data_IF_705387168926
#
_entry.id   IF_705387168926
#
_cell.length_a   1.000
_cell.length_b   1.000
_cell.length_c   1.000
_cell.angle_alpha   90.00
_cell.angle_beta   90.00
_cell.angle_gamma   90.00
#
_symmetry.space_group_name_H-M   'P 1'
#
loop_
_entity.id
_entity.type
_entity.pdbx_description
1 polymer ?
#
# COMPACT_ATOMS: atom_id res chain seq x y z
N UNK A 1 -26.39 -0.26 -5.28
CA UNK A 1 -25.61 -1.08 -5.21
C UNK A 1 -25.35 -2.39 -6.47
N UNK A 2 -24.45 -2.15 -6.93
CA UNK A 2 -24.71 -3.24 -7.78
C UNK A 2 -24.00 -4.42 -7.44
N UNK A 3 -24.74 -5.75 -8.05
CA UNK A 3 -24.47 -7.13 -6.63
C UNK A 3 -22.72 -7.70 -7.03
N UNK A 4 -22.34 -7.64 -8.82
CA UNK A 4 -21.11 -7.27 -8.85
C UNK A 4 -20.35 -7.11 -7.60
N UNK A 5 -20.67 -5.63 -7.42
CA UNK A 5 -19.59 -5.03 -6.74
C UNK A 5 -19.40 -5.49 -5.07
N UNK A 6 -20.89 -5.41 -5.01
CA UNK A 6 -21.35 -5.88 -3.34
C UNK A 6 -20.20 -7.45 -3.48
N UNK A 7 -20.81 -7.90 -4.30
CA UNK A 7 -19.64 -9.46 -4.18
C UNK A 7 -18.53 -9.03 -4.14
N UNK A 8 -17.71 -8.75 -4.80
CA UNK A 8 -16.07 -7.92 -4.60
C UNK A 8 -16.03 -7.35 -3.21
N UNK A 9 -16.65 -6.61 -2.34
CA UNK A 9 -16.20 -5.91 -1.21
C UNK A 9 -16.24 -6.86 -0.40
N UNK A 10 -17.15 -7.89 -0.63
CA UNK A 10 -17.86 -9.12 0.58
C UNK A 10 -16.50 -9.78 0.63
N UNK A 11 -16.17 -10.00 -0.81
CA UNK A 11 -15.00 -11.25 -0.73
C UNK A 11 -13.84 -10.50 -0.39
N UNK A 12 -13.52 -9.16 -0.36
CA UNK A 12 -12.18 -8.60 -0.13
C UNK A 12 -11.77 -8.96 1.46
N UNK A 13 -13.05 -8.53 2.22
CA UNK A 13 -13.38 -8.65 3.40
C UNK A 13 -13.06 -9.75 4.15
N UNK A 14 -13.37 -10.90 3.11
CA UNK A 14 -13.48 -12.48 4.12
C UNK A 14 -12.00 -13.25 3.74
N UNK A 15 -11.81 -12.64 2.63
CA UNK A 15 -10.00 -13.20 1.77
C UNK A 15 -9.39 -12.29 3.17
N UNK A 16 -9.25 -11.29 2.93
CA UNK A 16 -8.25 -10.53 4.07
C UNK A 16 -8.52 -11.18 5.43
N UNK A 17 -9.60 -11.24 5.68
CA UNK A 17 -9.59 -12.08 7.11
C UNK A 17 -9.19 -13.50 7.88
N UNK A 18 -9.88 -14.41 6.64
CA UNK A 18 -9.29 -15.80 6.38
C UNK A 18 -9.10 -16.43 5.70
N UNK A 19 -8.01 -15.51 4.35
CA UNK A 19 -7.23 -16.33 3.74
C UNK A 19 -7.50 -17.03 2.63
N UNK A 20 -7.26 -17.17 1.36
CA UNK A 20 -7.67 -17.71 0.07
C UNK A 20 -8.60 -19.11 0.38
N UNK A 21 -7.55 -19.91 0.84
CA UNK A 21 -7.80 -21.23 1.31
C UNK A 21 -9.15 -21.87 2.10
N UNK A 22 -9.17 -20.78 3.20
CA UNK A 22 -10.27 -20.98 3.74
C UNK A 22 -11.70 -20.33 3.55
N UNK A 23 -11.71 -19.81 2.55
CA UNK A 23 -12.83 -18.46 1.91
C UNK A 23 -13.69 -19.83 1.31
N UNK A 24 -14.66 -20.05 1.06
CA UNK A 24 -15.62 -20.87 -0.19
C UNK A 24 -16.73 -19.95 -0.52
N UNK A 25 -16.82 -20.19 -1.99
CA UNK A 25 -17.97 -19.34 -2.62
C UNK A 25 -19.25 -19.27 -1.95
N UNK A 26 -19.88 -20.73 -1.10
CA UNK A 26 -20.84 -20.43 -0.22
C UNK A 26 -20.84 -19.28 0.88
N UNK A 27 -19.90 -19.30 1.32
CA UNK A 27 -19.09 -18.26 2.46
C UNK A 27 -19.57 -16.89 1.75
N UNK A 28 -19.13 -16.32 0.61
CA UNK A 28 -19.22 -15.01 -0.08
C UNK A 28 -20.61 -15.12 -0.33
N UNK A 29 -21.35 -15.91 -0.84
CA UNK A 29 -22.79 -16.31 -1.28
C UNK A 29 -23.91 -15.56 -0.18
N UNK A 30 -23.61 -16.30 0.94
CA UNK A 30 -24.03 -16.22 1.97
C UNK A 30 -24.15 -14.93 2.85
N UNK A 31 -22.88 -13.73 2.75
CA UNK A 31 -21.90 -12.72 3.37
C UNK A 31 -23.05 -11.61 2.65
N UNK A 32 -22.99 -11.84 1.32
CA UNK A 32 -23.90 -10.93 0.39
C UNK A 32 -25.63 -11.09 0.66
N UNK A 33 -25.69 -12.34 0.92
CA UNK A 33 -26.99 -12.67 1.21
C UNK A 33 -28.27 -13.00 -0.11
N UNK A 34 -27.42 -13.69 -1.04
CA UNK A 34 -27.83 -14.35 -2.36
C UNK A 34 -27.32 -16.13 -2.16
N UNK A 35 -27.92 -16.84 -3.25
CA UNK A 35 -27.92 -17.90 -3.35
C UNK A 35 -26.39 -18.20 -4.12
N UNK A 36 -25.70 -19.17 -3.81
CA UNK A 36 -24.41 -19.71 -4.57
C UNK A 36 -24.32 -19.65 -6.18
N UNK A 37 -25.99 -20.93 -6.74
CA UNK A 37 -26.08 -20.44 -8.19
C UNK A 37 -26.07 -19.23 -8.51
N UNK A 38 -26.11 -17.86 -8.41
CA UNK A 38 -26.67 -16.53 -8.47
C UNK A 38 -25.15 -16.19 -8.29
N UNK A 39 -24.39 -16.68 -7.60
CA UNK A 39 -22.78 -15.83 -7.21
C UNK A 39 -22.01 -16.72 -8.62
N UNK A 40 -22.22 -17.97 -8.80
CA UNK A 40 -21.44 -18.47 -10.35
C UNK A 40 -22.20 -17.94 -11.43
N UNK A 41 -23.17 -17.48 -11.73
CA UNK A 41 -23.57 -16.05 -12.98
C UNK A 41 -22.71 -14.72 -12.93
N UNK A 42 -21.95 -14.48 -11.69
CA UNK A 42 -20.97 -13.53 -11.80
C UNK A 42 -19.64 -13.81 -11.76
N UNK A 43 -19.43 -14.97 -11.60
CA UNK A 43 -17.87 -14.95 -11.02
C UNK A 43 -17.90 -17.20 -11.59
N UNK A 44 -16.90 -17.17 -12.48
CA UNK A 44 -17.19 -19.07 -12.96
C UNK A 44 -16.38 -19.61 -12.05
N UNK A 45 -15.34 -19.28 -11.01
CA UNK A 45 -14.92 -19.78 -10.16
C UNK A 45 -14.32 -18.86 -9.09
N UNK A 46 -13.81 -19.61 -7.70
CA UNK A 46 -12.96 -18.98 -6.53
C UNK A 46 -12.08 -17.99 -6.85
N UNK A 47 -11.16 -18.74 -7.79
CA UNK A 47 -9.80 -17.73 -8.10
C UNK A 47 -10.35 -16.78 -8.90
N UNK A 48 -10.89 -16.66 -10.33
CA UNK A 48 -11.52 -15.69 -10.85
C UNK A 48 -11.99 -14.70 -10.02
N UNK A 49 -12.77 -15.27 -9.04
CA UNK A 49 -13.30 -14.12 -7.88
C UNK A 49 -12.18 -13.29 -7.28
N UNK A 50 -11.59 -14.09 -6.51
CA UNK A 50 -10.27 -13.65 -5.99
C UNK A 50 -9.44 -12.57 -7.00
N UNK A 51 -9.13 -13.37 -7.42
CA UNK A 51 -8.14 -12.11 -8.98
C UNK A 51 -8.80 -10.72 -9.35
N UNK A 52 -10.15 -10.68 -8.96
CA UNK A 52 -10.58 -9.29 -9.76
C UNK A 52 -11.40 -9.19 -8.24
N UNK A 53 -11.25 -9.78 -7.01
CA UNK A 53 -11.36 -8.63 -6.12
C UNK A 53 -10.23 -8.04 -5.31
N UNK A 54 -8.85 -8.82 -5.66
CA UNK A 54 -7.36 -7.74 -5.39
C UNK A 54 -7.50 -7.04 -6.55
N UNK A 55 -7.94 -7.05 -8.28
CA UNK A 55 -7.92 -5.84 -8.94
C UNK A 55 -9.25 -4.55 -8.18
N UNK A 56 -10.48 -5.23 -7.86
CA UNK A 56 -11.13 -4.38 -7.34
C UNK A 56 -10.72 -3.43 -6.26
N UNK A 57 -10.01 -3.88 -5.20
CA UNK A 57 -9.58 -3.61 -4.19
C UNK A 57 -8.48 -2.43 -4.13
N UNK A 58 -7.66 -2.11 -5.17
CA UNK A 58 -6.63 -1.87 -5.95
C UNK A 58 -6.81 -0.62 -6.68
N UNK A 59 -7.68 -0.72 -7.77
CA UNK A 59 -8.06 -0.27 -8.97
C UNK A 59 -7.93 1.69 -8.62
N UNK A 60 -8.93 1.56 -7.72
CA UNK A 60 -9.01 3.38 -7.50
C UNK A 60 -7.29 4.33 -6.74
N UNK A 61 -6.96 3.19 -5.85
CA UNK A 61 -5.35 3.51 -5.28
C UNK A 61 -4.66 3.79 -6.29
N UNK A 62 -4.37 2.68 -7.21
CA UNK A 62 -3.10 2.61 -8.77
C UNK A 62 -3.75 4.13 -9.51
N UNK A 63 -4.82 4.52 -9.46
CA UNK A 63 -5.29 5.39 -9.85
C UNK A 63 -4.60 6.60 -8.93
N UNK A 64 -5.06 7.32 -8.15
CA UNK A 64 -4.57 8.14 -6.99
C UNK A 64 -2.77 8.11 -6.92
N UNK A 65 -2.40 6.93 -6.92
CA UNK A 65 -0.72 7.04 -7.00
C UNK A 65 -0.04 7.53 -8.13
N UNK A 66 -0.73 7.51 -9.16
CA UNK A 66 -0.49 7.91 -10.53
C UNK A 66 -0.82 9.30 -10.65
N UNK A 67 -2.05 9.61 -9.56
CA UNK A 67 -2.20 11.10 -10.29
C UNK A 67 -1.38 12.09 -9.53
N UNK A 68 -0.82 11.42 -8.03
CA UNK A 68 0.14 11.97 -7.41
C UNK A 68 1.60 12.02 -8.07
N UNK A 69 2.10 10.91 -8.76
CA UNK A 69 3.27 11.31 -9.49
C UNK A 69 3.17 12.22 -10.46
N UNK A 70 1.88 12.25 -11.31
CA UNK A 70 2.05 12.99 -12.33
C UNK A 70 1.74 14.85 -12.30
N UNK A 71 1.73 15.00 -10.77
CA UNK A 71 1.75 16.20 -10.12
C UNK A 71 2.95 17.33 -10.60
N UNK A 72 2.39 18.47 -11.34
CA UNK A 72 4.00 19.24 -11.48
C UNK A 72 4.89 19.38 -10.23
N UNK A 73 5.83 19.53 -10.77
CA UNK A 73 6.74 20.18 -9.54
C UNK A 73 8.17 19.06 -9.80
N UNK A 74 9.40 19.47 -9.04
CA UNK A 74 10.26 18.48 -9.12
C UNK A 74 10.29 16.91 -8.25
N UNK A 75 10.99 16.44 -9.01
CA UNK A 75 11.47 14.88 -8.13
C UNK A 75 10.96 14.57 -6.67
N UNK A 76 11.67 15.59 -6.28
CA UNK A 76 11.51 15.95 -4.34
C UNK A 76 9.83 16.09 -4.03
N UNK A 77 9.06 17.47 -5.07
CA UNK A 77 8.27 17.54 -4.52
C UNK A 77 7.20 16.20 -4.47
N UNK A 78 7.39 15.86 -6.08
CA UNK A 78 6.60 14.17 -6.77
C UNK A 78 6.74 13.20 -5.69
N UNK A 79 7.95 12.71 -5.14
CA UNK A 79 8.08 11.80 -3.99
C UNK A 79 7.06 12.04 -2.54
N UNK A 80 7.41 13.47 -2.60
CA UNK A 80 6.25 13.62 -0.98
C UNK A 80 5.14 13.59 -1.36
N UNK A 81 4.37 14.00 -2.86
CA UNK A 81 2.62 13.82 -3.01
C UNK A 81 2.98 12.43 -3.06
N UNK A 82 3.56 11.45 -3.27
CA UNK A 82 3.35 10.04 -3.74
C UNK A 82 3.71 9.16 -2.40
N UNK A 83 4.23 9.85 -1.57
CA UNK A 83 4.64 9.23 -0.27
C UNK A 83 3.61 9.40 0.59
N UNK A 84 2.85 10.75 0.31
CA UNK A 84 1.70 11.10 1.10
C UNK A 84 0.44 10.35 1.06
N UNK A 85 0.33 10.38 -0.52
CA UNK A 85 -0.52 9.25 -0.66
C UNK A 85 -0.43 8.13 -0.68
N UNK A 86 0.80 7.20 -0.59
CA UNK A 86 0.44 6.12 -0.27
C UNK A 86 0.56 5.79 1.20
N UNK A 87 0.89 6.62 1.84
CA UNK A 87 0.42 6.38 3.65
C UNK A 87 -1.08 6.45 3.41
N UNK A 88 -1.45 7.49 3.37
CA UNK A 88 -3.03 7.57 3.24
C UNK A 88 -3.74 6.42 2.58
N UNK A 89 -3.47 6.11 1.38
CA UNK A 89 -4.79 4.61 0.71
C UNK A 89 -4.15 3.74 1.42
N UNK A 90 -3.35 2.88 1.70
CA UNK A 90 -2.29 2.02 2.97
C UNK A 90 -3.20 1.99 4.42
N UNK A 91 -3.88 3.13 5.21
CA UNK A 91 -4.00 3.43 6.52
C UNK A 91 -5.45 3.46 6.23
N UNK A 92 -6.35 3.83 5.16
CA UNK A 92 -7.86 4.07 4.83
C UNK A 92 -8.25 2.67 4.58
N UNK A 93 -7.27 1.41 4.34
CA UNK A 93 -7.88 0.46 3.91
C UNK A 93 -7.06 -0.73 4.28
N UNK A 94 -7.20 -1.36 5.47
CA UNK A 94 -6.85 -2.26 5.97
C UNK A 94 -6.88 -3.57 5.64
N UNK A 95 -8.10 -3.49 4.93
CA UNK A 95 -8.39 -5.49 4.24
C UNK A 95 -7.64 -5.78 2.96
N UNK A 96 -7.79 -4.17 2.04
CA UNK A 96 -7.03 -4.28 1.35
C UNK A 96 -5.26 -4.93 1.25
N UNK A 97 -4.62 -4.32 2.98
CA UNK A 97 -3.42 -4.42 2.96
C UNK A 97 -3.17 -5.62 2.88
N UNK A 98 -4.11 -6.02 3.90
CA UNK A 98 -3.99 -7.70 4.77
C UNK A 98 -4.02 -8.53 3.94
N UNK A 99 -4.98 -8.31 2.87
CA UNK A 99 -4.86 -8.56 1.58
C UNK A 99 -3.47 -9.44 0.46
N UNK A 100 -3.07 -8.39 0.51
CA UNK A 100 -1.83 -8.32 0.03
C UNK A 100 -0.46 -8.97 0.96
N UNK A 101 -0.56 -8.77 2.05
CA UNK A 101 0.58 -9.72 3.00
C UNK A 101 -0.11 -10.98 3.07
N UNK A 102 -1.17 -11.38 2.98
CA UNK A 102 -1.29 -12.72 3.01
C UNK A 102 -1.23 -13.38 1.90
N UNK A 103 -0.97 -12.86 0.54
CA UNK A 103 -0.79 -13.34 -0.97
C UNK A 103 0.90 -13.78 -0.77
N UNK A 104 1.45 -12.84 -0.18
CA UNK A 104 2.78 -12.77 -0.02
C UNK A 104 3.29 -13.81 1.06
N UNK A 105 2.89 -13.89 1.88
CA UNK A 105 3.19 -14.95 3.04
C UNK A 105 2.58 -16.32 2.54
N UNK A 106 1.87 -16.79 1.99
CA UNK A 106 1.19 -17.92 1.21
C UNK A 106 1.92 -18.09 0.09
N UNK A 107 2.97 -17.50 -0.71
CA UNK A 107 3.61 -17.52 -1.52
C UNK A 107 3.73 -18.03 -2.90
N UNK A 108 2.02 -18.40 -3.15
CA UNK A 108 1.70 -19.02 -4.29
C UNK A 108 2.15 -18.11 -6.10
N UNK A 109 3.39 -18.98 -6.34
CA UNK A 109 4.08 -18.23 -7.64
C UNK A 109 2.71 -18.05 -8.40
N UNK A 110 1.56 -18.61 -8.95
CA UNK A 110 0.83 -18.19 -9.98
C UNK A 110 -0.05 -17.03 -9.41
N UNK A 111 -0.12 -16.91 -7.91
CA UNK A 111 -1.28 -15.74 -7.68
C UNK A 111 -0.10 -14.51 -7.57
N UNK A 112 0.96 -15.00 -7.21
CA UNK A 112 1.93 -13.86 -7.04
C UNK A 112 2.57 -13.00 -8.23
N UNK A 113 2.34 -14.32 -9.27
CA UNK A 113 2.93 -13.57 -10.47
C UNK A 113 1.08 -12.59 -11.03
N UNK A 114 0.36 -13.67 -11.11
CA UNK A 114 -1.06 -12.70 -11.50
C UNK A 114 -1.08 -11.38 -10.89
N UNK A 115 -1.13 -11.05 -9.71
CA UNK A 115 -0.90 -9.50 -8.96
C UNK A 115 0.05 -8.86 -9.69
N UNK A 116 1.46 -9.24 -9.53
CA UNK A 116 2.40 -8.38 -10.48
C UNK A 116 2.09 -8.27 -11.50
N UNK A 117 1.72 -8.81 -12.29
CA UNK A 117 1.35 -8.15 -13.67
C UNK A 117 0.36 -7.43 -14.01
N UNK A 118 -1.10 -7.62 -13.32
CA UNK A 118 -2.69 -7.50 -12.89
C UNK A 118 -2.54 -5.76 -12.43
N UNK A 119 -1.82 -5.95 -11.01
CA UNK A 119 -2.24 -4.75 -9.83
C UNK A 119 -1.08 -3.87 -9.85
N UNK A 120 0.41 -4.90 -9.78
CA UNK A 120 1.41 -3.65 -9.39
C UNK A 120 2.27 -2.97 -10.37
N UNK A 121 2.27 -4.15 -11.49
CA UNK A 121 3.67 -3.31 -12.64
C UNK A 121 3.06 -2.11 -12.83
N UNK A 122 2.13 -1.72 -13.72
CA UNK A 122 1.94 -0.11 -13.58
C UNK A 122 2.28 0.72 -12.24
N UNK A 123 1.62 0.74 -11.04
CA UNK A 123 2.34 1.53 -10.05
C UNK A 123 3.76 1.50 -9.99
N UNK A 124 4.36 0.37 -10.23
CA UNK A 124 5.81 0.09 -9.89
C UNK A 124 6.58 0.99 -11.02
N UNK A 125 6.10 0.94 -12.56
CA UNK A 125 6.68 1.31 -13.39
C UNK A 125 7.04 2.76 -13.23
N UNK A 126 5.58 3.51 -13.10
CA UNK A 126 5.61 4.47 -12.53
C UNK A 126 6.55 5.71 -11.75
N UNK A 127 6.64 4.74 -10.68
CA UNK A 127 7.64 4.78 -9.40
C UNK A 127 8.91 4.72 -10.05
N UNK A 128 9.39 3.80 -10.29
CA UNK A 128 10.65 3.15 -10.86
C UNK A 128 11.51 4.45 -12.13
N UNK A 129 10.46 5.48 -12.80
CA UNK A 129 10.93 6.26 -13.10
C UNK A 129 11.14 7.65 -12.61
N UNK A 130 10.31 7.91 -11.52
CA UNK A 130 10.63 8.99 -10.35
C UNK A 130 11.96 8.41 -9.26
N UNK A 131 12.13 6.95 -9.32
CA UNK A 131 13.24 6.71 -8.24
C UNK A 131 14.79 7.20 -9.24
N UNK A 132 14.29 6.78 -10.61
CA UNK A 132 16.04 7.18 -11.07
C UNK A 132 16.03 8.47 -11.66
N UNK A 133 15.20 9.51 -11.81
CA UNK A 133 15.17 10.71 -12.00
C UNK A 133 15.92 11.19 -10.08
N UNK A 134 15.74 10.94 -9.35
CA UNK A 134 15.49 10.92 -8.22
C UNK A 134 17.50 10.99 -7.79
N UNK A 135 17.56 9.60 -7.96
CA UNK A 135 18.90 9.02 -7.07
C UNK A 135 19.44 8.11 -8.81
N UNK A 136 19.97 8.79 -9.96
CA UNK A 136 20.17 7.80 -11.00
C UNK A 136 21.44 7.44 -11.07
N UNK A 137 22.48 7.34 -9.94
CA UNK A 137 23.40 6.45 -9.73
C UNK A 137 23.42 5.49 -8.72
N UNK A 138 21.64 5.19 -8.46
CA UNK A 138 21.39 3.72 -7.28
C UNK A 138 20.34 2.86 -8.16
N UNK A 139 20.73 1.56 -8.14
CA UNK A 139 19.40 0.80 -7.93
C UNK A 139 18.37 1.35 -7.66
N UNK A 140 17.54 1.79 -8.80
CA UNK A 140 15.88 1.98 -9.40
C UNK A 140 15.10 1.19 -9.27
N UNK A 141 15.41 -0.26 -8.93
CA UNK A 141 14.62 -1.06 -8.62
C UNK A 141 14.59 -1.12 -7.11
N UNK A 142 15.60 -1.80 -6.64
CA UNK A 142 15.31 -1.66 -4.96
C UNK A 142 14.99 -0.54 -4.63
N UNK A 143 15.47 1.05 -5.02
CA UNK A 143 14.65 2.05 -4.42
C UNK A 143 13.29 2.34 -4.45
N UNK A 144 12.38 1.71 -5.50
CA UNK A 144 11.38 1.68 -6.10
C UNK A 144 10.70 0.42 -4.76
N UNK A 145 10.93 0.18 -4.02
CA UNK A 145 11.00 -0.99 -3.43
C UNK A 145 10.73 -0.62 -2.01
N UNK A 146 12.18 0.11 -1.95
CA UNK A 146 12.27 1.01 -0.43
C UNK A 146 11.36 2.07 -0.27
N UNK A 147 10.88 2.82 -1.01
CA UNK A 147 9.83 4.04 -0.72
C UNK A 147 8.70 3.35 -0.63
N UNK A 148 8.20 2.55 -1.30
CA UNK A 148 7.22 1.42 -0.93
C UNK A 148 6.73 0.53 0.35
N UNK A 149 8.31 -0.06 0.66
CA UNK A 149 8.21 -0.72 1.92
C UNK A 149 8.28 -0.18 3.06
N UNK A 150 9.24 1.29 3.14
CA UNK A 150 9.27 2.05 4.45
C UNK A 150 7.67 2.88 4.89
N UNK A 151 6.94 3.09 3.80
CA UNK A 151 5.97 3.38 4.15
C UNK A 151 4.82 2.18 4.83
N UNK A 152 4.81 0.91 4.40
CA UNK A 152 3.87 -0.14 4.28
C UNK A 152 4.42 -0.37 5.30
N UNK A 153 5.27 -0.60 5.89
CA UNK A 153 5.88 -1.43 6.99
C UNK A 153 5.58 -0.62 8.27
N UNK A 154 5.61 0.80 8.22
CA UNK A 154 5.17 1.07 9.20
C UNK A 154 4.13 1.40 9.05
N UNK A 155 2.93 1.08 8.89
CA UNK A 155 1.17 1.26 8.57
C UNK A 155 1.39 -0.29 9.62
N UNK A 156 1.72 -1.48 9.10
CA UNK A 156 1.80 -2.70 9.04
C UNK A 156 2.07 -3.09 10.24
N UNK A 157 3.08 -2.48 10.97
CA UNK A 157 3.67 -2.68 12.69
C UNK A 157 2.97 -1.92 13.41
N UNK A 158 2.15 -1.33 12.99
CA UNK A 158 1.09 -0.10 13.61
C UNK A 158 0.97 -0.80 15.22
N UNK A 159 0.14 -1.71 15.12
CA UNK A 159 -0.27 -2.62 16.49
C UNK A 159 0.45 -2.72 17.51
N UNK A 160 2.17 -3.30 17.02
CA UNK A 160 2.92 -3.18 17.63
C UNK A 160 3.71 -2.72 18.26
N UNK A 161 4.00 -1.40 17.41
CA UNK A 161 4.89 -0.04 17.78
C UNK A 161 4.04 0.60 18.71
N UNK A 162 3.35 0.88 19.11
CA UNK A 162 2.45 1.09 19.84
C UNK A 162 2.50 1.06 21.47
N UNK A 163 2.95 -0.13 21.50
CA UNK A 163 3.34 -1.12 22.82
C UNK A 163 4.90 -0.90 22.75
N UNK A 164 5.87 -0.41 21.97
CA UNK A 164 7.35 -0.23 22.05
C UNK A 164 7.62 1.44 22.74
N UNK A 165 8.64 1.40 23.04
CA UNK A 165 9.12 2.82 23.78
C UNK A 165 9.40 3.53 22.82
N UNK A 166 9.20 4.97 23.33
CA UNK A 166 8.70 6.02 22.64
C UNK A 166 7.99 6.30 21.49
N UNK A 167 6.75 5.17 22.01
CA UNK A 167 5.45 6.05 20.92
C UNK A 167 4.84 7.19 21.01
N UNK A 168 4.41 7.88 20.53
CA UNK A 168 3.42 9.10 20.55
C UNK A 168 2.68 8.85 19.28
N UNK A 169 0.93 9.46 19.65
CA UNK A 169 -0.38 9.65 19.49
C UNK A 169 0.19 9.73 17.53
N UNK A 170 0.90 10.99 17.76
CA UNK A 170 1.05 11.45 15.93
C UNK A 170 1.57 10.62 15.04
N UNK A 171 2.55 9.21 15.78
CA UNK A 171 2.94 8.62 15.02
C UNK A 171 1.94 7.29 14.34
N UNK A 172 0.87 7.68 14.75
CA UNK A 172 -0.25 7.06 14.11
C UNK A 172 -1.13 7.86 12.20
N UNK A 173 -0.29 9.24 13.09
CA UNK A 173 -1.02 10.28 11.61
C UNK A 173 0.04 9.36 10.35
N UNK A 174 -1.20 8.92 8.66
CA UNK A 174 -0.36 8.76 7.39
C UNK A 174 0.50 10.11 7.14
N UNK A 175 0.11 11.67 7.55
CA UNK A 175 1.16 12.64 7.17
C UNK A 175 2.19 12.29 8.25
N UNK A 176 2.19 12.10 9.25
CA UNK A 176 3.73 12.07 10.19
C UNK A 176 4.34 11.12 9.49
N UNK A 177 4.17 9.85 8.98
CA UNK A 177 4.50 8.69 8.20
C UNK A 177 5.51 9.11 7.31
N UNK A 178 4.57 10.00 6.71
CA UNK A 178 5.42 10.48 5.43
C UNK A 178 6.04 11.70 5.25
N UNK A 179 5.94 12.44 6.50
CA UNK A 179 7.02 13.38 6.13
C UNK A 179 8.34 12.83 6.95
N UNK A 180 8.10 11.74 7.83
CA UNK A 180 9.56 11.06 8.30
C UNK A 180 10.14 9.78 7.09
N UNK A 181 9.05 9.31 6.18
CA UNK A 181 9.41 8.69 5.65
C UNK A 181 10.23 9.33 4.33
N UNK A 182 9.73 11.32 3.90
CA UNK A 182 10.75 11.36 2.64
C UNK A 182 11.63 11.66 3.50
N UNK A 183 11.87 12.64 4.65
CA UNK A 183 12.97 13.23 5.65
C UNK A 183 14.12 12.37 5.33
N UNK A 184 13.82 10.63 5.55
CA UNK A 184 15.04 9.88 5.64
C UNK A 184 15.55 9.18 4.35
N UNK A 185 14.55 9.34 2.87
CA UNK A 185 14.75 9.27 1.38
C UNK A 185 15.71 10.32 1.13
N UNK A 186 15.19 11.31 1.40
CA UNK A 186 16.24 12.87 0.60
C UNK A 186 17.42 12.88 1.52
N UNK A 187 17.51 12.50 2.77
CA UNK A 187 17.98 13.87 3.26
C UNK A 187 19.67 12.01 4.18
N UNK A 188 18.71 10.87 4.23
CA UNK A 188 19.47 10.19 5.26
C UNK A 188 19.42 10.26 6.56
N UNK A 189 19.45 9.40 7.35
CA UNK A 189 20.25 9.70 9.13
C UNK A 189 21.07 10.69 9.19
N UNK A 190 21.98 11.20 8.15
CA UNK A 190 23.03 11.63 9.01
C UNK A 190 22.70 13.72 9.11
N UNK A 191 21.75 13.79 8.83
CA UNK A 191 21.26 15.15 8.20
C UNK A 191 20.75 15.79 9.21
N UNK A 192 20.52 15.38 10.55
CA UNK A 192 19.72 16.45 11.37
C UNK A 192 21.31 17.18 12.11
N UNK A 193 21.25 18.40 11.12
CA UNK A 193 22.08 19.61 11.30
C UNK A 193 21.30 20.38 13.00
N UNK A 194 21.86 19.29 14.08
CA UNK A 194 21.71 20.10 15.15
C UNK A 194 21.76 21.89 14.92
N UNK A 195 20.44 22.88 15.66
CA UNK A 195 20.18 23.69 15.56
C UNK A 195 21.86 24.60 16.43
N UNK A 196 22.20 25.60 15.16
CA UNK A 196 23.62 26.30 15.79
C UNK A 196 23.59 26.77 17.39
N UNK A 197 24.00 26.17 17.96
CA UNK A 197 24.85 26.84 19.64
C UNK A 197 25.43 28.16 19.14
N UNK A 198 24.78 29.55 18.19
CA UNK A 198 25.45 30.48 18.29
C UNK A 198 25.71 31.51 19.81
N UNK A 199 27.27 31.43 20.14
CA UNK A 199 27.67 32.27 20.72
C UNK A 199 26.80 33.09 21.62
N UNK A 200 27.21 32.75 23.21
CA UNK A 200 27.08 33.92 23.51
C UNK A 200 28.62 34.11 24.22
N UNK A 201 29.44 35.11 23.77
CA UNK A 201 30.29 35.78 23.53
C UNK A 201 29.81 37.13 23.65
N UNK A 202 29.67 37.39 25.33
CA UNK A 202 29.58 38.66 25.95
C UNK A 202 30.84 39.04 27.14
N UNK A 203 31.50 39.96 26.83
CA UNK A 203 31.92 40.92 27.41
C UNK A 203 31.40 40.61 29.01
#
# INVERSE_FOLDING_TARGET
MDTRNAILTASISLFARDGYAQVSMRDIANAVGIRAPALYNHFKDKETLYLESVRHAFRGKADALAQALSRGGSAHERLEHYVSCLARVFTDDPDSRRLIQREILDGNEAQLRALADQVFLAPFCNTLVLAKELAPERDAHLLTVSIAALVVHHIDIGPLRRLLPGHRPEHEEPSCIARHVCSLLLHGISSAKKPNEQGVSGT
#
